data_IF_173428421385
#
_entry.id   IF_173428421385
#
_cell.length_a   1.000
_cell.length_b   1.000
_cell.length_c   1.000
_cell.angle_alpha   90.00
_cell.angle_beta   90.00
_cell.angle_gamma   90.00
#
_symmetry.space_group_name_H-M   'P 1'
#
loop_
_entity.id
_entity.type
_entity.pdbx_description
1 polymer ?
#
# COMPACT_ATOMS: atom_id res chain seq x y z
N UNK A 1 0.30 1.21 6.70
CA UNK A 1 1.11 2.65 6.97
C UNK A 1 2.62 1.91 6.76
N UNK A 2 3.23 3.18 6.31
CA UNK A 2 4.75 2.51 6.27
C UNK A 2 5.37 2.95 7.57
N UNK A 3 5.51 2.19 8.07
CA UNK A 3 6.29 2.19 9.69
C UNK A 3 7.75 2.47 10.02
N UNK A 4 8.72 1.48 9.16
CA UNK A 4 9.66 1.70 9.27
C UNK A 4 10.35 3.26 8.79
N UNK A 5 11.54 3.53 9.24
CA UNK A 5 12.25 4.80 8.85
C UNK A 5 13.09 4.42 7.91
N UNK A 6 12.64 4.86 6.67
CA UNK A 6 13.18 4.30 5.24
C UNK A 6 12.31 5.46 4.32
N UNK A 7 13.28 5.38 3.33
CA UNK A 7 12.65 6.12 2.28
C UNK A 7 13.17 5.44 1.18
N UNK A 8 12.42 4.63 0.56
CA UNK A 8 12.40 3.59 -0.82
C UNK A 8 11.92 3.98 -1.84
N UNK A 9 12.28 3.45 -3.38
CA UNK A 9 10.86 3.40 -4.47
C UNK A 9 10.12 1.87 -4.29
N UNK A 10 8.89 1.85 -4.86
CA UNK A 10 7.99 1.05 -4.66
C UNK A 10 8.08 0.28 -6.26
N UNK A 11 8.76 -0.61 -6.31
CA UNK A 11 8.73 -2.03 -7.72
C UNK A 11 7.41 -2.42 -7.75
N UNK A 12 6.85 -3.05 -6.27
CA UNK A 12 5.60 -3.73 -6.56
C UNK A 12 4.66 -3.09 -5.80
N UNK A 13 3.11 -2.92 -6.15
CA UNK A 13 2.13 -3.23 -4.70
C UNK A 13 0.87 -3.45 -5.50
N UNK A 14 0.56 -3.67 -4.09
CA UNK A 14 -0.66 -4.37 -4.55
C UNK A 14 -2.13 -4.03 -5.12
N UNK A 15 -2.80 -4.72 -5.99
CA UNK A 15 -4.15 -3.88 -7.13
C UNK A 15 -5.01 -3.50 -5.37
N UNK A 16 -5.71 -2.64 -6.19
CA UNK A 16 -7.43 -1.97 -5.88
C UNK A 16 -7.81 -3.04 -6.31
N UNK A 17 -8.91 -3.26 -5.15
CA UNK A 17 -9.63 -4.84 -5.22
C UNK A 17 -10.12 -5.30 -4.62
N UNK A 18 -11.15 -6.53 -4.38
CA UNK A 18 -11.27 -7.24 -3.54
C UNK A 18 -10.20 -7.94 -3.38
N UNK A 19 -9.87 -8.72 -2.13
CA UNK A 19 -8.68 -10.00 -1.78
C UNK A 19 -9.44 -10.46 -0.77
N UNK A 20 -9.27 -11.95 -1.09
CA UNK A 20 -9.42 -13.17 0.06
C UNK A 20 -8.66 -13.27 0.76
N UNK A 21 -8.63 -13.80 1.88
CA UNK A 21 -7.93 -14.39 3.27
C UNK A 21 -8.31 -15.59 3.62
N UNK A 22 -7.25 -16.77 3.65
CA UNK A 22 -7.35 -18.04 4.20
C UNK A 22 -7.08 -17.98 5.50
N UNK A 23 -7.38 -19.45 6.12
CA UNK A 23 -6.84 -19.59 7.43
C UNK A 23 -5.39 -19.80 8.29
N UNK A 24 -5.27 -19.60 7.02
CA UNK A 24 -3.57 -19.54 7.48
C UNK A 24 -3.36 -17.99 7.35
N UNK A 25 -3.69 -17.39 7.00
CA UNK A 25 -3.63 -15.95 6.79
C UNK A 25 -2.95 -15.46 5.45
N UNK A 26 -2.44 -16.21 4.02
CA UNK A 26 -2.53 -15.90 3.13
C UNK A 26 -3.39 -15.41 2.28
N UNK A 27 -3.20 -14.40 1.57
CA UNK A 27 -4.60 -13.59 0.67
C UNK A 27 -4.24 -13.84 -0.73
N UNK A 28 -5.43 -13.83 -1.64
CA UNK A 28 -5.34 -13.95 -2.95
C UNK A 28 -6.05 -12.81 -3.31
N UNK A 29 -6.21 -12.30 -4.35
CA UNK A 29 -6.69 -10.84 -5.30
C UNK A 29 -7.82 -11.61 -6.13
N UNK A 30 -8.85 -11.76 -6.07
CA UNK A 30 -9.92 -12.29 -6.12
C UNK A 30 -10.37 -11.24 -7.94
N UNK A 31 -10.86 -10.04 -7.76
CA UNK A 31 -11.13 -8.81 -8.63
C UNK A 31 -10.87 -7.47 -8.35
N UNK A 32 -10.71 -6.77 -9.80
CA UNK A 32 -10.86 -5.01 -9.43
C UNK A 32 -12.14 -5.11 -9.28
N UNK A 33 -12.37 -3.82 -8.05
CA UNK A 33 -13.71 -3.29 -8.10
C UNK A 33 -13.31 -1.91 -7.10
N UNK A 34 -14.52 -1.20 -6.78
CA UNK A 34 -14.62 0.21 -6.34
C UNK A 34 -15.65 0.07 -5.37
N UNK A 35 -16.16 -1.41 -5.42
CA UNK A 35 -17.88 -1.21 -4.41
C UNK A 35 -17.29 -1.79 -3.38
N UNK A 36 -17.00 -1.21 -2.02
CA UNK A 36 -17.13 -1.85 -0.63
C UNK A 36 -18.43 -2.73 -0.67
N UNK A 37 -19.49 -2.36 -0.78
CA UNK A 37 -20.59 -3.07 -0.68
C UNK A 37 -20.32 -4.61 -1.28
N UNK A 38 -19.75 -4.98 -1.91
CA UNK A 38 -19.76 -6.26 -2.85
C UNK A 38 -19.06 -7.32 -1.93
N UNK A 39 -18.42 -6.90 -0.59
CA UNK A 39 -17.68 -8.05 0.15
C UNK A 39 -19.20 -8.76 0.58
N UNK A 40 -18.55 -10.43 0.05
CA UNK A 40 -19.58 -11.45 0.63
C UNK A 40 -19.59 -11.69 2.53
N UNK A 41 -18.69 -11.55 2.88
CA UNK A 41 -18.36 -12.48 4.58
C UNK A 41 -16.99 -11.63 4.48
N UNK A 42 -16.86 -11.87 5.74
CA UNK A 42 -15.25 -11.67 7.16
C UNK A 42 -14.25 -12.02 6.50
N UNK A 43 -14.09 -12.97 5.61
CA UNK A 43 -12.74 -13.25 4.77
C UNK A 43 -12.24 -12.62 3.69
N UNK A 44 -13.45 -11.86 3.04
CA UNK A 44 -13.23 -10.79 2.16
C UNK A 44 -12.65 -9.76 2.96
N UNK A 45 -12.15 -8.98 1.97
CA UNK A 45 -11.29 -7.32 2.37
C UNK A 45 -11.30 -6.97 1.19
N UNK A 46 -11.53 -5.73 0.94
CA UNK A 46 -11.40 -4.41 -0.10
C UNK A 46 -10.01 -3.81 0.34
N UNK A 47 -9.29 -3.72 -0.62
CA UNK A 47 -7.91 -3.03 -0.66
C UNK A 47 -8.19 -1.52 -1.75
N UNK A 48 -7.51 -0.28 -1.14
CA UNK A 48 -7.52 0.67 -1.92
C UNK A 48 -6.27 1.37 -1.58
N UNK A 49 -5.57 0.73 -2.87
CA UNK A 49 -4.18 1.70 -2.58
C UNK A 49 -4.15 3.16 -3.22
N UNK A 50 -3.07 4.13 -2.09
CA UNK A 50 -2.85 5.32 -2.32
C UNK A 50 -1.31 5.48 -3.13
N UNK A 51 -0.70 4.48 -2.40
CA UNK A 51 1.21 4.75 -3.27
C UNK A 51 0.95 2.99 -3.97
N UNK A 52 1.70 3.71 -5.28
CA UNK A 52 1.64 2.40 -6.83
C UNK A 52 3.25 2.32 -6.61
N UNK A 53 3.63 1.58 -7.85
CA UNK A 53 4.83 1.57 -8.41
C UNK A 53 5.33 2.62 -9.31
N UNK A 54 6.59 2.98 -8.54
CA UNK A 54 7.15 4.28 -9.56
C UNK A 54 7.01 5.21 -8.70
N UNK A 55 6.34 5.22 -7.14
CA UNK A 55 6.19 6.15 -6.01
C UNK A 55 7.04 5.82 -5.04
N UNK A 56 7.51 6.66 -4.00
CA UNK A 56 8.06 6.85 -3.15
C UNK A 56 7.34 5.88 -1.69
N UNK A 57 7.71 5.07 -0.94
CA UNK A 57 7.29 5.09 0.74
C UNK A 57 8.25 5.22 1.46
N UNK A 58 7.89 5.78 2.44
CA UNK A 58 8.74 7.06 4.14
C UNK A 58 7.68 6.49 5.18
N UNK A 59 8.36 6.81 6.05
CA UNK A 59 7.67 6.61 7.51
C UNK A 59 6.35 7.56 7.85
N UNK A 60 5.12 7.04 7.97
CA UNK A 60 4.17 7.57 8.21
C UNK A 60 3.39 7.75 6.88
N UNK A 61 3.76 6.88 5.55
CA UNK A 61 3.16 7.40 4.53
C UNK A 61 2.10 6.50 4.61
N UNK A 62 0.58 6.85 4.23
CA UNK A 62 -0.31 5.45 3.91
C UNK A 62 -0.11 5.62 2.78
N UNK A 63 0.19 3.85 2.95
CA UNK A 63 0.45 3.16 1.70
C UNK A 63 -1.40 2.42 0.74
N UNK A 64 -1.99 2.51 1.91
CA UNK A 64 -3.20 2.19 1.40
C UNK A 64 -4.70 2.24 2.61
N UNK A 65 -5.55 1.45 2.38
CA UNK A 65 -6.85 1.04 2.88
C UNK A 65 -7.69 -0.08 3.28
N UNK A 66 -7.29 -0.85 3.87
CA UNK A 66 -7.86 -2.22 4.06
C UNK A 66 -9.44 -1.76 4.42
N UNK A 67 -10.59 -2.36 4.33
CA UNK A 67 -11.72 -2.11 4.08
C UNK A 67 -12.44 -3.49 4.48
N UNK A 68 -13.11 -4.15 5.57
CA UNK A 68 -13.64 -5.23 5.45
C UNK A 68 -14.71 -5.62 6.00
N UNK A 69 -15.68 -6.32 6.37
CA UNK A 69 -16.60 -6.76 7.29
C UNK A 69 -16.24 -6.84 8.84
N UNK A 70 -17.39 -6.98 9.77
CA UNK A 70 -17.08 -6.92 11.26
C UNK A 70 -16.15 -5.91 11.44
N UNK A 71 -16.37 -6.00 13.18
CA UNK A 71 -15.50 -5.15 14.17
C UNK A 71 -13.54 -5.53 13.93
N UNK A 72 -12.84 -4.36 13.27
CA UNK A 72 -11.64 -4.69 13.08
C UNK A 72 -10.51 -4.20 14.37
N UNK A 73 -11.41 -3.42 15.31
CA UNK A 73 -10.62 -2.78 16.39
C UNK A 73 -11.34 -2.80 17.91
N UNK A 74 -10.85 -3.44 18.77
CA UNK A 74 -11.41 -3.43 20.11
C UNK A 74 -12.12 -2.10 20.70
N UNK A 75 -12.63 -2.09 21.52
CA UNK A 75 -13.22 -0.63 22.27
C UNK A 75 -12.07 0.45 22.99
N UNK A 76 -10.67 -0.78 23.33
CA UNK A 76 -9.81 -0.07 24.03
C UNK A 76 -8.63 0.02 22.60
N UNK A 77 -9.10 0.24 21.74
CA UNK A 77 -8.13 0.79 20.79
C UNK A 77 -7.65 -0.16 19.76
N UNK A 78 -7.13 -1.70 20.08
CA UNK A 78 -6.91 -2.66 20.17
C UNK A 78 -6.62 -3.00 18.54
N UNK A 79 -5.80 -3.31 17.24
CA UNK A 79 -6.35 -4.26 16.55
C UNK A 79 -6.66 -5.73 16.79
N UNK A 80 -7.96 -5.70 15.99
CA UNK A 80 -7.96 -7.55 16.43
C UNK A 80 -6.86 -8.29 15.25
N UNK A 81 -6.73 -9.78 16.15
CA UNK A 81 -6.08 -10.35 15.25
C UNK A 81 -6.01 -10.34 14.02
N UNK A 82 -7.46 -10.47 13.64
CA UNK A 82 -7.89 -10.28 11.61
C UNK A 82 -7.41 -9.59 11.35
N UNK A 83 -7.51 -7.93 12.07
CA UNK A 83 -6.74 -6.54 11.06
C UNK A 83 -5.43 -6.85 11.35
N UNK A 84 -5.16 -7.37 11.83
CA UNK A 84 -3.40 -7.51 12.10
C UNK A 84 -2.79 -8.51 10.86
N UNK A 85 -3.53 -9.29 10.67
CA UNK A 85 -3.44 -10.05 9.52
C UNK A 85 -3.56 -9.65 8.16
N UNK A 86 -4.59 -8.71 8.48
CA UNK A 86 -5.08 -8.07 7.06
C UNK A 86 -3.93 -7.21 6.60
N UNK A 87 -3.55 -6.33 7.68
CA UNK A 87 -2.44 -5.46 7.91
C UNK A 87 -0.83 -6.03 7.46
N UNK A 88 -0.69 -7.05 7.53
CA UNK A 88 0.89 -7.99 7.09
C UNK A 88 0.58 -8.36 6.00
N UNK A 89 -0.30 -9.12 5.54
CA UNK A 89 -0.25 -9.78 4.23
C UNK A 89 -0.41 -8.77 3.27
N UNK A 90 -1.56 -7.54 3.54
CA UNK A 90 -1.49 -6.70 2.65
C UNK A 90 0.41 -6.34 1.92
N UNK A 91 0.73 -5.37 3.16
CA UNK A 91 1.84 -4.92 3.55
C UNK A 91 2.66 -5.72 2.55
N UNK A 92 2.93 -7.33 2.89
CA UNK A 92 3.98 -8.23 2.20
C UNK A 92 3.78 -7.90 0.92
N UNK A 93 2.45 -7.75 -0.01
CA UNK A 93 2.46 -7.47 -1.65
C UNK A 93 3.47 -5.90 -2.15
N UNK A 94 3.39 -5.27 -0.90
CA UNK A 94 4.79 -4.23 -1.25
C UNK A 94 6.36 -4.61 -1.97
N UNK A 95 6.57 -4.45 -2.85
CA UNK A 95 8.13 -4.36 -2.76
C UNK A 95 8.94 -3.14 -3.67
N UNK A 96 10.20 -2.82 -2.47
CA UNK A 96 10.40 -1.41 -2.90
C UNK A 96 12.19 -1.90 -2.71
N UNK A 97 12.94 -0.60 -3.65
CA UNK A 97 14.18 -0.36 -3.44
C UNK A 97 14.82 0.78 -2.72
N UNK A 98 16.11 0.70 -1.96
CA UNK A 98 16.41 1.77 -1.72
C UNK A 98 17.13 2.94 -2.75
N UNK A 99 16.76 4.28 -2.26
CA UNK A 99 16.99 5.09 -3.58
C UNK A 99 18.75 4.83 -3.22
N UNK A 100 19.37 4.83 -4.38
CA UNK A 100 20.94 4.86 -4.63
C UNK A 100 20.82 6.51 -5.10
N UNK A 101 21.63 6.97 -4.29
CA UNK A 101 22.01 8.59 -4.72
C UNK A 101 22.48 8.07 -5.83
N UNK A 102 21.58 8.64 -7.18
CA UNK A 102 22.08 8.69 -8.54
C UNK A 102 22.34 10.22 -9.30
N UNK A 103 23.48 10.39 -9.20
CA UNK A 103 24.96 11.36 -10.14
C UNK A 103 23.85 12.92 -9.95
N UNK A 104 24.40 13.86 -9.34
CA UNK A 104 24.63 15.00 -9.66
C UNK A 104 24.06 15.83 -11.02
N UNK A 105 22.88 16.00 -11.38
CA UNK A 105 22.30 16.32 -12.72
C UNK A 105 23.15 17.50 -12.83
N UNK A 106 24.01 17.91 -13.70
CA UNK A 106 24.89 19.00 -13.79
C UNK A 106 23.93 19.98 -14.18
N UNK A 107 24.00 21.13 -13.65
CA UNK A 107 23.09 22.01 -14.06
C UNK A 107 22.89 22.64 -15.18
N UNK A 108 22.20 22.76 -16.23
CA UNK A 108 22.08 23.07 -17.27
C UNK A 108 22.94 24.29 -17.20
N UNK A 109 23.87 24.14 -17.83
CA UNK A 109 24.94 26.17 -18.54
C UNK A 109 23.73 27.05 -19.06
N UNK A 110 22.61 26.58 -19.30
CA UNK A 110 21.51 27.87 -19.63
C UNK A 110 20.37 27.24 -19.01
N UNK A 111 20.05 27.91 -17.71
CA UNK A 111 18.83 28.32 -17.21
C UNK A 111 17.34 28.43 -17.81
N UNK A 112 17.52 29.14 -19.53
CA UNK A 112 16.68 28.67 -20.25
C UNK A 112 15.94 28.43 -21.54
N UNK A 113 16.57 27.34 -21.39
CA UNK A 113 16.41 25.88 -21.89
C UNK A 113 15.70 24.69 -20.89
N UNK A 114 15.17 25.60 -20.11
CA UNK A 114 13.54 24.59 -19.04
C UNK A 114 12.57 25.29 -19.97
N UNK A 115 11.57 24.58 -20.63
CA UNK A 115 10.20 24.40 -20.96
C UNK A 115 9.46 24.91 -19.54
N UNK A 116 9.32 26.34 -19.21
CA UNK A 116 8.44 26.78 -18.37
C UNK A 116 7.48 28.07 -19.39
N UNK A 117 7.43 27.14 -20.11
CA UNK A 117 5.85 28.46 -20.99
C UNK A 117 5.39 27.43 -21.53
#
# INVERSE_FOLDING_TARGET
KQTEDKVELITQAPRSGIWTMDDDGAIEFTRAGHNINALGDEHEAFYLRVYGVGEYCYHGADLGVVLARGRMQSDDRELSERAKLWNSAIKAEFKSVPLTASTEVPMPADMTAGKWF
#
